data_IF_386829877897
#
_entry.id   IF_386829877897
#
_cell.length_a   1.000
_cell.length_b   1.000
_cell.length_c   1.000
_cell.angle_alpha   90.00
_cell.angle_beta   90.00
_cell.angle_gamma   90.00
#
_symmetry.space_group_name_H-M   'P 1'
#
loop_
_entity.id
_entity.type
_entity.pdbx_description
1 polymer ?
#
# COMPACT_ATOMS: atom_id res chain seq x y z
N UNK A 1 24.62 -4.25 -19.38
CA UNK A 1 25.28 -3.68 -18.27
C UNK A 1 24.02 -3.57 -16.78
N UNK A 2 23.99 -4.26 -15.88
CA UNK A 2 23.63 -3.79 -14.70
C UNK A 2 22.26 -4.81 -14.74
N UNK A 3 21.82 -6.09 -14.59
CA UNK A 3 20.81 -6.42 -14.24
C UNK A 3 19.79 -5.87 -13.26
N UNK A 4 18.61 -5.85 -13.10
CA UNK A 4 17.89 -5.57 -11.61
C UNK A 4 16.42 -6.79 -11.43
N UNK A 5 17.05 -7.39 -10.58
CA UNK A 5 15.93 -9.08 -10.47
C UNK A 5 16.12 -8.75 -8.88
N UNK A 6 15.61 -7.83 -8.37
CA UNK A 6 14.94 -8.05 -6.98
C UNK A 6 13.32 -7.76 -6.83
N UNK A 7 12.69 -8.75 -7.18
CA UNK A 7 11.62 -9.26 -7.31
C UNK A 7 10.57 -8.80 -5.51
N UNK A 8 9.60 -8.15 -6.06
CA UNK A 8 8.17 -8.31 -4.85
C UNK A 8 8.34 -9.57 -4.08
N UNK A 9 8.97 -10.47 -4.41
CA UNK A 9 9.14 -11.85 -3.63
C UNK A 9 10.28 -11.11 -2.07
N UNK A 10 10.41 -10.31 -2.18
CA UNK A 10 11.38 -10.21 -0.65
C UNK A 10 10.19 -9.35 -0.02
N UNK A 11 9.44 -8.74 -0.13
CA UNK A 11 8.62 -8.23 1.07
C UNK A 11 7.64 -9.34 1.26
N UNK A 12 7.23 -10.31 0.39
CA UNK A 12 6.16 -11.49 0.70
C UNK A 12 7.16 -12.29 1.80
N UNK A 13 8.38 -12.40 0.71
CA UNK A 13 9.41 -13.36 2.62
C UNK A 13 9.78 -12.32 3.60
N UNK A 14 10.11 -11.27 3.25
CA UNK A 14 9.73 -10.66 5.20
C UNK A 14 8.64 -10.50 5.34
N UNK A 15 7.63 -10.25 5.43
CA UNK A 15 5.85 -10.47 5.65
C UNK A 15 6.11 -11.70 6.33
N UNK A 16 5.92 -13.05 5.81
CA UNK A 16 6.17 -14.14 6.02
C UNK A 16 7.00 -14.72 6.77
N UNK A 17 8.42 -14.25 6.60
CA UNK A 17 10.04 -14.15 7.74
C UNK A 17 9.57 -14.02 9.05
N UNK A 18 8.88 -12.59 9.00
CA UNK A 18 7.87 -12.34 10.61
C UNK A 18 7.14 -12.76 10.70
N UNK A 19 5.62 -12.99 9.90
CA UNK A 19 4.63 -14.09 10.31
C UNK A 19 5.56 -15.03 10.62
N UNK A 20 5.97 -16.45 9.96
CA UNK A 20 6.53 -17.65 10.66
C UNK A 20 7.80 -17.19 12.02
N UNK A 21 8.54 -16.74 12.00
CA UNK A 21 8.97 -16.22 13.65
C UNK A 21 7.84 -16.22 14.63
N UNK A 22 6.93 -15.38 14.36
CA UNK A 22 6.34 -15.17 15.31
C UNK A 22 5.00 -16.33 15.54
N UNK A 23 4.59 -17.03 14.53
CA UNK A 23 4.04 -18.36 14.72
C UNK A 23 4.98 -19.38 15.70
N UNK A 24 6.07 -19.44 15.46
CA UNK A 24 6.88 -20.42 16.49
C UNK A 24 7.72 -19.63 17.69
N UNK A 25 7.43 -18.86 17.88
CA UNK A 25 7.31 -17.63 19.43
C UNK A 25 5.73 -18.10 20.25
N UNK A 26 4.81 -18.36 19.60
CA UNK A 26 3.86 -19.18 20.27
C UNK A 26 3.89 -20.30 20.55
N UNK A 27 4.06 -21.17 19.76
CA UNK A 27 4.42 -22.49 20.12
C UNK A 27 5.20 -22.89 20.81
N UNK A 28 6.38 -21.79 21.14
CA UNK A 28 7.36 -22.24 22.09
C UNK A 28 7.69 -21.51 23.87
N UNK A 29 6.19 -21.09 23.97
CA UNK A 29 5.51 -20.43 25.54
C UNK A 29 5.53 -21.89 26.18
N UNK A 30 5.27 -23.56 25.59
CA UNK A 30 5.62 -24.18 26.78
C UNK A 30 6.94 -25.03 27.03
N UNK A 31 7.53 -24.85 28.06
CA UNK A 31 9.39 -25.87 27.66
C UNK A 31 10.17 -25.09 27.44
N UNK A 32 10.85 -25.10 28.51
CA UNK A 32 12.07 -24.69 29.16
C UNK A 32 13.61 -25.34 27.74
N UNK A 33 14.17 -24.30 27.79
CA UNK A 33 15.98 -24.04 27.10
C UNK A 33 16.24 -23.36 26.18
N UNK A 34 16.36 -22.04 27.32
CA UNK A 34 17.65 -20.91 26.80
C UNK A 34 18.93 -21.33 26.88
N UNK A 35 19.34 -22.43 25.99
CA UNK A 35 20.74 -22.26 25.57
C UNK A 35 21.47 -23.05 24.80
N UNK A 36 20.63 -23.94 24.21
CA UNK A 36 21.15 -24.92 23.17
C UNK A 36 21.32 -24.27 21.90
N UNK A 37 20.12 -23.10 21.58
CA UNK A 37 20.08 -23.04 20.37
C UNK A 37 21.19 -22.03 19.32
N UNK A 38 22.49 -21.28 20.74
CA UNK A 38 23.05 -20.27 19.63
C UNK A 38 24.68 -20.93 19.86
N UNK A 39 24.91 -22.24 20.32
CA UNK A 39 25.81 -23.07 20.15
C UNK A 39 25.84 -23.87 19.13
N UNK A 40 24.34 -24.67 18.90
CA UNK A 40 24.91 -25.73 17.67
C UNK A 40 24.57 -24.57 16.79
N UNK A 41 24.62 -23.50 16.23
CA UNK A 41 24.88 -23.04 15.00
C UNK A 41 26.21 -22.38 14.38
N UNK A 42 27.24 -22.58 15.77
CA UNK A 42 28.67 -22.55 15.52
C UNK A 42 29.28 -23.68 15.43
N UNK A 43 29.13 -25.18 15.64
CA UNK A 43 29.51 -26.38 15.25
C UNK A 43 29.22 -26.62 13.88
N UNK A 44 28.37 -26.26 12.86
CA UNK A 44 28.01 -26.66 12.05
C UNK A 44 28.38 -26.44 10.61
N UNK A 45 29.79 -26.03 10.69
CA UNK A 45 30.97 -25.79 9.21
C UNK A 45 31.81 -26.41 8.97
N UNK A 46 31.54 -27.78 9.64
CA UNK A 46 32.88 -28.64 9.12
C UNK A 46 31.54 -29.91 8.87
N UNK A 47 31.78 -30.75 7.53
CA UNK A 47 30.87 -31.90 6.91
C UNK A 47 29.80 -31.15 6.43
N UNK A 48 29.88 -31.25 4.64
CA UNK A 48 29.32 -31.01 4.14
C UNK A 48 28.85 -32.51 4.00
N UNK A 49 27.47 -32.50 3.27
CA UNK A 49 26.68 -33.76 2.87
C UNK A 49 25.29 -34.07 3.22
N UNK A 50 25.08 -33.37 4.13
CA UNK A 50 23.62 -33.13 4.79
C UNK A 50 22.64 -31.90 4.86
N UNK A 51 23.18 -31.34 3.50
CA UNK A 51 22.06 -30.11 3.36
C UNK A 51 21.31 -30.34 1.86
N UNK A 52 21.43 -31.35 0.87
CA UNK A 52 20.04 -31.59 0.06
C UNK A 52 19.03 -31.83 0.07
N UNK A 53 18.15 -32.50 1.84
CA UNK A 53 17.25 -33.01 2.13
C UNK A 53 16.38 -31.95 2.54
N UNK A 54 17.31 -31.09 3.35
CA UNK A 54 16.44 -29.94 4.21
C UNK A 54 16.13 -28.64 3.65
N UNK A 55 17.08 -28.34 2.71
CA UNK A 55 16.79 -27.31 1.73
C UNK A 55 15.72 -27.49 0.50
N UNK A 56 15.88 -28.75 0.51
CA UNK A 56 14.44 -29.23 -0.30
C UNK A 56 13.27 -28.82 -0.02
N UNK A 57 13.24 -29.24 1.58
CA UNK A 57 11.74 -28.80 2.01
C UNK A 57 11.73 -27.90 2.37
N UNK A 58 12.49 -26.42 2.77
CA UNK A 58 12.08 -25.12 3.46
C UNK A 58 12.45 -24.54 1.82
N UNK A 59 12.61 -24.73 0.59
CA UNK A 59 12.71 -24.66 -0.51
C UNK A 59 11.48 -25.29 -1.61
N UNK A 60 10.65 -26.12 -0.59
CA UNK A 60 9.74 -26.87 -1.11
C UNK A 60 8.26 -25.58 -0.23
N UNK A 61 8.07 -25.42 0.41
CA UNK A 61 7.75 -24.58 1.39
C UNK A 61 7.65 -22.84 1.25
N UNK A 62 8.48 -22.96 0.40
CA UNK A 62 8.52 -21.10 -0.10
C UNK A 62 8.24 -21.07 -1.52
N UNK A 63 7.55 -22.34 -2.25
CA UNK A 63 7.25 -22.29 -3.45
C UNK A 63 6.16 -22.86 -4.19
N UNK A 64 4.99 -22.78 -3.28
CA UNK A 64 3.64 -23.15 -3.61
C UNK A 64 2.46 -22.10 -3.23
N UNK A 65 2.73 -21.33 -2.85
CA UNK A 65 1.61 -20.18 -2.60
C UNK A 65 1.76 -18.88 -3.45
N UNK A 66 1.19 -18.78 -5.08
CA UNK A 66 0.89 -18.00 -5.97
C UNK A 66 -0.13 -16.86 -5.53
N UNK A 67 0.74 -15.89 -4.77
CA UNK A 67 0.36 -14.82 -4.07
C UNK A 67 0.17 -13.87 -5.23
N UNK A 68 -1.11 -13.31 -5.46
CA UNK A 68 -1.66 -12.56 -6.57
C UNK A 68 -0.97 -11.42 -5.75
N UNK A 69 0.15 -10.60 -6.53
CA UNK A 69 0.79 -9.08 -5.87
C UNK A 69 -0.36 -7.99 -6.77
N UNK A 70 -1.08 -7.04 -5.69
CA UNK A 70 -1.55 -5.61 -6.65
C UNK A 70 -1.10 -4.62 -5.65
N UNK A 71 -0.56 -3.45 -6.73
CA UNK A 71 -0.11 -2.91 -6.75
C UNK A 71 -1.45 -1.91 -6.49
N UNK A 72 -2.12 -1.01 -5.15
CA UNK A 72 -2.93 -0.30 -5.17
C UNK A 72 -3.04 1.25 -5.52
N UNK A 73 -1.57 2.00 -5.75
CA UNK A 73 -1.50 3.23 -6.10
C UNK A 73 -0.15 3.71 -6.72
N UNK A 74 -0.58 3.27 -7.80
CA UNK A 74 0.37 3.86 -8.90
C UNK A 74 0.42 5.02 -9.81
N UNK A 75 0.92 5.87 -9.61
CA UNK A 75 1.05 7.51 -10.95
C UNK A 75 0.89 7.57 -11.99
N UNK A 76 0.34 6.15 -12.71
CA UNK A 76 1.10 5.99 -13.98
C UNK A 76 0.60 6.95 -15.20
N UNK A 77 -0.35 8.15 -14.67
CA UNK A 77 -0.57 9.24 -15.58
C UNK A 77 0.31 10.83 -15.56
N UNK A 78 1.48 10.01 -15.02
CA UNK A 78 2.50 10.89 -14.59
C UNK A 78 3.59 11.15 -15.90
N UNK A 79 4.07 12.15 -16.87
CA UNK A 79 4.95 12.48 -17.84
C UNK A 79 5.87 11.45 -18.00
N UNK A 80 6.72 11.52 -16.79
CA UNK A 80 7.84 10.74 -16.76
C UNK A 80 7.73 9.33 -17.72
N UNK A 81 5.96 8.46 -17.51
CA UNK A 81 6.38 7.33 -17.94
C UNK A 81 5.51 7.16 -19.24
N UNK A 82 4.90 8.02 -20.01
CA UNK A 82 4.55 8.38 -21.37
C UNK A 82 5.82 7.94 -22.32
N UNK A 83 7.29 7.87 -22.01
CA UNK A 83 7.87 7.34 -23.36
C UNK A 83 8.24 5.69 -23.13
N UNK A 84 8.06 5.22 -21.39
CA UNK A 84 8.15 3.55 -21.19
C UNK A 84 6.94 2.88 -20.52
N UNK A 85 5.72 3.50 -21.18
CA UNK A 85 4.67 2.55 -20.26
C UNK A 85 4.49 1.61 -20.31
N UNK A 86 4.63 0.86 -21.87
CA UNK A 86 4.60 -0.39 -22.01
C UNK A 86 5.53 -1.60 -21.38
N UNK A 87 6.77 -0.57 -21.07
CA UNK A 87 7.56 -1.65 -20.35
C UNK A 87 7.74 -1.51 -19.62
N UNK A 88 7.32 -0.60 -18.53
CA UNK A 88 7.14 -0.47 -16.81
C UNK A 88 5.96 -1.52 -16.33
N UNK A 89 5.23 -1.31 -17.50
CA UNK A 89 3.63 -2.76 -16.91
C UNK A 89 4.04 -3.89 -17.21
N UNK A 90 4.75 -4.14 -18.61
CA UNK A 90 5.86 -5.11 -18.44
C UNK A 90 6.57 -5.73 -17.69
N UNK A 91 6.85 -4.89 -17.30
CA UNK A 91 8.42 -4.83 -16.19
C UNK A 91 7.78 -5.31 -14.90
N UNK A 92 6.30 -4.90 -14.51
CA UNK A 92 5.63 -5.30 -13.25
C UNK A 92 5.20 -6.60 -13.41
N UNK A 93 4.32 -6.53 -14.36
CA UNK A 93 4.07 -8.45 -14.71
C UNK A 93 5.18 -9.28 -14.32
N UNK A 94 6.58 -8.92 -14.84
CA UNK A 94 7.35 -9.77 -14.75
C UNK A 94 7.84 -10.39 -13.53
N UNK A 95 7.66 -8.93 -12.68
CA UNK A 95 7.68 -8.94 -11.16
C UNK A 95 6.71 -9.73 -10.58
N UNK A 96 5.82 -10.70 -10.98
CA UNK A 96 4.46 -10.93 -9.95
C UNK A 96 3.36 -10.08 -9.89
N UNK A 97 3.80 -8.47 -10.15
CA UNK A 97 2.41 -7.50 -9.86
C UNK A 97 1.51 -7.79 -11.22
N UNK A 98 0.29 -8.22 -10.66
CA UNK A 98 -0.66 -9.00 -11.44
C UNK A 98 -1.76 -7.64 -12.00
N UNK A 99 -1.97 -6.97 -11.23
CA UNK A 99 -2.90 -6.18 -11.21
C UNK A 99 -2.09 -4.45 -10.47
N UNK A 100 -2.70 -3.63 -11.38
CA UNK A 100 -2.34 -2.21 -11.01
C UNK A 100 -2.68 -1.29 -10.57
N UNK A 101 -3.58 -0.50 -9.60
CA UNK A 101 -4.38 0.32 -9.79
C UNK A 101 -3.91 2.15 -9.87
N UNK A 102 -4.15 2.39 -11.29
CA UNK A 102 -3.33 4.35 -11.32
C UNK A 102 -4.14 4.94 -11.06
N UNK A 103 -3.87 5.86 -10.01
CA UNK A 103 -4.19 6.87 -8.91
C UNK A 103 -4.71 7.97 -10.11
N UNK A 104 -6.39 8.47 -9.97
CA UNK A 104 -6.94 9.58 -10.28
C UNK A 104 -7.05 10.54 -8.86
N UNK A 105 -6.47 12.02 -9.68
CA UNK A 105 -6.59 13.29 -8.41
C UNK A 105 -6.97 14.11 -8.77
N UNK A 106 -7.42 14.34 -10.21
CA UNK A 106 -8.54 15.35 -10.27
C UNK A 106 -9.55 15.16 -11.24
N UNK A 107 -10.74 15.79 -12.11
CA UNK A 107 -11.42 14.93 -13.29
C UNK A 107 -10.47 14.19 -14.42
N UNK A 108 -9.81 15.30 -14.44
CA UNK A 108 -8.84 15.09 -15.68
C UNK A 108 -7.88 14.41 -15.68
N UNK A 109 -7.30 13.48 -14.42
CA UNK A 109 -6.49 12.54 -14.62
C UNK A 109 -6.99 11.70 -14.25
N UNK A 110 -8.12 11.72 -13.68
CA UNK A 110 -9.04 10.66 -13.70
C UNK A 110 -9.43 9.74 -15.13
N UNK A 111 -10.07 10.95 -15.54
CA UNK A 111 -9.95 10.36 -17.07
C UNK A 111 -8.56 9.85 -17.84
N UNK A 112 -7.76 10.47 -17.43
CA UNK A 112 -6.64 9.84 -18.14
C UNK A 112 -6.09 8.53 -17.78
N UNK A 113 -6.46 8.13 -16.46
CA UNK A 113 -6.03 6.91 -15.67
C UNK A 113 -7.38 6.38 -16.05
N UNK A 114 -8.54 6.75 -16.16
CA UNK A 114 -9.58 5.64 -16.74
C UNK A 114 -8.63 5.39 -18.36
N UNK A 115 -8.52 6.09 -18.95
CA UNK A 115 -8.03 5.92 -20.51
C UNK A 115 -6.75 4.64 -20.48
N UNK A 116 -5.65 4.52 -19.47
CA UNK A 116 -4.55 4.25 -19.16
C UNK A 116 -5.70 3.16 -18.91
N UNK A 117 -6.43 2.30 -18.28
CA UNK A 117 -7.16 1.16 -18.29
C UNK A 117 -7.46 0.39 -19.13
N UNK A 118 -7.93 1.22 -20.49
CA UNK A 118 -7.97 0.31 -21.62
C UNK A 118 -7.20 0.14 -22.44
N UNK A 119 -6.13 0.81 -22.46
CA UNK A 119 -4.78 0.11 -22.67
C UNK A 119 -4.40 -0.86 -21.82
N UNK A 120 -4.54 -1.30 -21.51
CA UNK A 120 -4.00 -2.56 -20.51
C UNK A 120 -5.24 -3.02 -19.82
N UNK A 121 -5.85 -3.73 -20.75
CA UNK A 121 -7.44 -4.31 -19.98
C UNK A 121 -6.59 -5.18 -19.32
N UNK A 122 -7.73 -5.69 -17.73
CA UNK A 122 -7.47 -6.66 -16.57
C UNK A 122 -6.07 -6.80 -16.31
N UNK A 123 -5.01 -5.58 -16.52
CA UNK A 123 -4.18 -5.68 -16.13
C UNK A 123 -4.10 -4.05 -15.22
N UNK A 124 -4.37 -2.93 -15.68
CA UNK A 124 -4.63 -1.65 -14.83
C UNK A 124 -6.37 -1.34 -14.51
N UNK A 125 -6.35 -1.18 -13.32
CA UNK A 125 -7.54 -0.46 -12.49
C UNK A 125 -6.93 1.06 -12.65
N UNK A 126 -8.53 1.68 -12.09
CA UNK A 126 -8.11 3.09 -11.35
C UNK A 126 -9.18 3.48 -10.63
N UNK A 127 -8.47 4.36 -9.95
CA UNK A 127 -9.30 5.48 -9.04
C UNK A 127 -10.04 6.79 -9.72
N UNK A 128 -10.97 7.64 -9.22
CA UNK A 128 -11.47 8.34 -9.49
C UNK A 128 -11.52 9.54 -8.16
N UNK A 129 -10.99 10.64 -8.63
CA UNK A 129 -11.39 11.66 -6.99
C UNK A 129 -10.45 13.17 -7.60
N UNK A 130 -10.43 13.54 -5.95
CA UNK A 130 -9.99 15.00 -5.88
C UNK A 130 -9.27 15.19 -5.19
N UNK A 131 -8.48 15.34 -5.31
CA UNK A 131 -7.02 15.34 -4.01
C UNK A 131 -6.51 16.49 -3.41
N UNK A 132 -6.77 16.20 -1.95
CA UNK A 132 -6.49 17.93 -1.33
C UNK A 132 -6.36 18.99 -1.70
N UNK A 133 -4.50 18.64 -2.49
CA UNK A 133 -4.16 19.73 -2.85
C UNK A 133 -4.94 20.60 -3.97
N UNK A 134 -5.93 19.92 -4.58
CA UNK A 134 -6.71 20.38 -5.78
C UNK A 134 -7.96 20.56 -4.89
N UNK A 135 -8.35 20.82 -4.20
CA UNK A 135 -9.77 20.95 -3.02
C UNK A 135 -10.49 22.21 -4.06
N UNK A 136 -9.62 23.47 -3.92
CA UNK A 136 -9.50 24.48 -4.72
C UNK A 136 -10.53 24.36 -5.44
N UNK A 137 -10.23 23.73 -6.63
CA UNK A 137 -11.03 23.73 -7.75
C UNK A 137 -12.21 22.79 -8.23
N UNK A 138 -12.54 22.10 -7.05
CA UNK A 138 -14.43 21.73 -7.19
C UNK A 138 -14.86 22.72 -7.57
N UNK A 139 -15.68 22.58 -8.54
CA UNK A 139 -16.76 23.31 -8.63
C UNK A 139 -18.50 22.25 -9.21
N UNK A 140 -19.48 23.02 -9.57
CA UNK A 140 -20.60 22.43 -9.91
C UNK A 140 -20.52 21.23 -10.84
N UNK A 141 -19.87 20.99 -11.16
CA UNK A 141 -19.58 20.36 -12.50
C UNK A 141 -19.00 19.13 -12.05
N UNK A 142 -17.67 19.46 -11.34
CA UNK A 142 -17.22 18.53 -10.52
C UNK A 142 -17.65 16.80 -9.74
N UNK A 143 -18.64 17.35 -9.66
CA UNK A 143 -19.23 15.68 -8.73
C UNK A 143 -20.07 14.90 -9.70
N UNK A 144 -20.93 15.81 -10.96
CA UNK A 144 -21.17 14.62 -12.01
C UNK A 144 -20.51 14.20 -12.82
N UNK A 145 -19.22 14.83 -13.18
CA UNK A 145 -17.79 14.31 -13.81
C UNK A 145 -17.52 12.91 -13.16
N UNK A 146 -16.84 13.53 -12.12
CA UNK A 146 -16.34 12.29 -11.12
C UNK A 146 -17.72 10.85 -11.19
N UNK A 147 -19.01 10.89 -11.00
CA UNK A 147 -19.82 9.84 -11.38
C UNK A 147 -20.02 9.08 -12.42
N UNK A 148 -19.71 10.00 -13.77
CA UNK A 148 -19.43 9.40 -15.05
C UNK A 148 -18.26 8.56 -15.06
N UNK A 149 -17.18 9.16 -14.51
CA UNK A 149 -15.87 8.28 -14.59
C UNK A 149 -16.40 7.24 -13.75
N UNK A 150 -16.77 7.10 -12.19
CA UNK A 150 -16.84 6.32 -11.53
C UNK A 150 -17.84 5.18 -11.86
N UNK A 151 -18.92 5.29 -12.68
CA UNK A 151 -19.58 4.37 -13.58
C UNK A 151 -18.92 3.53 -14.36
N UNK A 152 -17.47 3.79 -14.93
CA UNK A 152 -17.03 2.28 -15.47
C UNK A 152 -16.42 2.16 -14.53
N UNK A 153 -16.57 0.18 -14.65
CA UNK A 153 -16.30 -1.01 -13.87
C UNK A 153 -14.68 -0.90 -13.20
N UNK A 154 -13.67 -0.64 -14.23
CA UNK A 154 -12.42 -0.68 -13.79
C UNK A 154 -12.26 0.84 -13.07
N UNK A 155 -13.07 1.71 -12.64
CA UNK A 155 -12.52 2.34 -11.84
C UNK A 155 -13.12 1.72 -10.78
N UNK A 156 -12.71 0.97 -9.60
CA UNK A 156 -12.69 0.16 -8.25
C UNK A 156 -12.92 1.49 -7.39
N UNK A 157 -12.47 2.35 -6.95
CA UNK A 157 -12.76 3.53 -5.80
C UNK A 157 -12.58 4.80 -5.99
N UNK A 158 -13.43 4.90 -5.35
CA UNK A 158 -13.63 6.68 -4.82
C UNK A 158 -12.16 7.58 -4.16
N UNK A 159 -11.12 8.15 -5.40
CA UNK A 159 -10.04 8.57 -4.30
C UNK A 159 -9.13 8.92 -5.85
N UNK A 160 -8.11 9.63 -5.72
CA UNK A 160 -7.26 10.39 -4.11
C UNK A 160 -8.28 10.86 -3.26
N UNK A 161 -8.84 11.26 -2.74
CA UNK A 161 -9.52 12.32 -1.83
C UNK A 161 -8.96 12.20 -0.69
N UNK A 162 -9.25 13.28 0.47
CA UNK A 162 -8.69 13.57 1.68
C UNK A 162 -8.27 14.72 1.80
N UNK A 163 -7.09 14.65 3.15
CA UNK A 163 -6.78 15.80 3.84
C UNK A 163 -5.34 16.12 3.71
N UNK A 164 -4.91 17.21 3.51
CA UNK A 164 -3.00 17.35 3.70
C UNK A 164 -2.91 18.50 4.74
N UNK A 165 -2.54 18.86 5.66
CA UNK A 165 -2.58 20.16 6.27
C UNK A 165 -1.18 20.48 6.76
N UNK A 166 0.14 19.75 5.96
CA UNK A 166 1.23 19.64 5.92
C UNK A 166 1.19 20.92 5.20
N UNK A 167 0.88 20.69 3.57
CA UNK A 167 1.43 21.42 2.62
C UNK A 167 0.32 22.45 2.07
N UNK A 168 -0.98 22.12 2.54
CA UNK A 168 -2.13 23.41 2.62
C UNK A 168 -2.10 24.18 1.56
N UNK A 169 -2.23 23.29 0.26
CA UNK A 169 -2.01 24.16 -1.08
C UNK A 169 -3.67 24.28 -1.40
N UNK A 170 -4.76 24.02 -1.04
CA UNK A 170 -6.18 24.77 -0.87
C UNK A 170 -6.40 24.83 0.82
N UNK A 171 -7.21 25.53 1.55
CA UNK A 171 -7.40 25.83 2.38
C UNK A 171 -8.32 25.16 2.91
N UNK A 172 -8.06 24.46 4.46
CA UNK A 172 -8.50 23.33 5.13
C UNK A 172 -10.19 23.66 4.95
N UNK A 173 -10.86 24.46 5.27
CA UNK A 173 -11.82 24.11 5.58
C UNK A 173 -12.31 23.95 3.89
N UNK A 174 -12.08 24.43 2.87
CA UNK A 174 -12.48 23.95 1.72
C UNK A 174 -11.95 22.41 1.52
N UNK A 175 -10.47 21.92 2.09
CA UNK A 175 -10.01 20.23 2.13
C UNK A 175 -11.35 19.90 2.35
N UNK A 176 -11.69 19.67 3.49
CA UNK A 176 -13.00 19.27 4.51
C UNK A 176 -14.05 19.33 3.65
N UNK A 177 -15.04 20.04 3.46
CA UNK A 177 -16.11 20.25 2.55
C UNK A 177 -15.69 19.29 0.78
N UNK A 178 -15.02 19.29 0.14
CA UNK A 178 -14.52 18.55 -0.69
C UNK A 178 -14.48 16.77 -0.22
N UNK A 179 -13.62 16.76 0.77
CA UNK A 179 -13.55 15.23 0.86
C UNK A 179 -14.81 15.05 1.70
N UNK A 180 -16.03 15.82 2.37
CA UNK A 180 -17.15 15.14 2.67
C UNK A 180 -18.06 15.29 1.41
N UNK A 181 -17.88 15.68 0.63
CA UNK A 181 -18.46 15.35 -0.95
C UNK A 181 -18.35 14.47 -1.33
N UNK A 182 -16.65 13.88 -1.17
CA UNK A 182 -16.26 12.28 -1.78
C UNK A 182 -16.51 11.25 -1.16
N UNK A 183 -16.45 11.49 -0.04
CA UNK A 183 -17.16 10.21 1.14
C UNK A 183 -18.55 10.03 0.79
N UNK A 184 -19.46 11.25 1.03
CA UNK A 184 -20.99 10.74 0.79
C UNK A 184 -21.36 10.52 -0.77
N UNK A 185 -20.10 10.73 -1.91
CA UNK A 185 -20.34 10.07 -3.12
C UNK A 185 -20.41 8.80 -3.11
N UNK A 186 -19.30 8.28 -2.84
CA UNK A 186 -18.59 6.78 -2.01
C UNK A 186 -19.43 5.70 -1.06
N UNK A 187 -20.26 6.63 -0.37
CA UNK A 187 -21.37 6.06 0.16
C UNK A 187 -22.56 5.18 -0.83
N UNK A 188 -23.23 6.68 -1.51
CA UNK A 188 -24.37 6.19 -2.93
C UNK A 188 -23.67 5.70 -3.78
N UNK A 189 -22.30 5.35 -4.05
CA UNK A 189 -22.02 4.73 -5.50
C UNK A 189 -22.02 3.58 -4.93
N UNK A 190 -21.48 2.92 -3.02
CA UNK A 190 -20.76 1.98 -2.91
C UNK A 190 -19.66 1.50 -3.06
N UNK A 191 -18.80 2.13 -3.39
CA UNK A 191 -17.43 1.96 -3.81
C UNK A 191 -16.50 2.49 -2.67
N UNK A 192 -15.35 1.55 -2.80
CA UNK A 192 -14.46 1.82 -1.24
C UNK A 192 -13.92 3.31 -1.78
N UNK A 193 -13.15 3.51 -0.48
CA UNK A 193 -12.43 4.87 -0.58
C UNK A 193 -11.06 5.06 -0.38
N UNK A 194 -9.93 5.56 -1.25
CA UNK A 194 -8.51 5.48 -1.09
C UNK A 194 -8.16 6.72 -0.74
N UNK A 195 -7.95 6.79 0.47
CA UNK A 195 -7.81 8.25 1.11
C UNK A 195 -6.21 8.41 1.25
N UNK A 196 -5.77 9.96 1.28
CA UNK A 196 -4.85 10.70 1.57
C UNK A 196 -4.92 11.24 2.55
N UNK A 197 -3.87 11.53 3.50
CA UNK A 197 -3.90 11.65 5.05
C UNK A 197 -2.27 12.40 5.23
N UNK A 198 -2.59 13.47 5.77
CA UNK A 198 -1.02 14.08 6.44
C UNK A 198 -1.30 15.32 7.50
N UNK A 199 -1.26 15.09 8.33
CA UNK A 199 -1.07 15.94 10.03
C UNK A 199 -2.82 16.21 9.81
N UNK A 200 -3.38 15.42 9.54
CA UNK A 200 -4.99 15.85 8.91
C UNK A 200 -5.64 14.49 9.68
N UNK A 201 -5.10 13.41 10.86
CA UNK A 201 -5.87 12.44 11.70
C UNK A 201 -7.23 12.16 12.12
N UNK A 202 -7.09 13.51 13.06
CA UNK A 202 -8.33 13.59 13.64
C UNK A 202 -9.21 14.07 12.79
N UNK A 203 -9.33 15.08 11.80
CA UNK A 203 -10.64 15.69 10.79
C UNK A 203 -10.72 14.54 10.11
N UNK A 204 -9.83 13.38 9.49
CA UNK A 204 -10.18 12.55 8.67
C UNK A 204 -10.71 11.73 9.45
N UNK A 205 -10.53 10.91 10.06
CA UNK A 205 -11.61 10.29 11.71
C UNK A 205 -13.20 10.85 11.58
N UNK A 206 -13.18 12.41 12.52
CA UNK A 206 -14.11 12.86 12.38
C UNK A 206 -15.39 12.86 11.26
N UNK A 207 -15.12 12.89 10.32
CA UNK A 207 -15.36 13.21 8.52
C UNK A 207 -16.26 11.21 8.45
N UNK A 208 -15.12 10.65 8.65
CA UNK A 208 -15.59 8.93 8.59
C UNK A 208 -16.69 8.38 9.60
N UNK A 209 -16.63 9.03 10.72
CA UNK A 209 -17.60 8.66 11.57
C UNK A 209 -18.56 9.71 11.75
N UNK A 210 -18.98 10.43 11.07
CA UNK A 210 -20.20 10.60 10.67
C UNK A 210 -20.69 9.72 9.55
N UNK A 211 -20.48 9.06 8.94
CA UNK A 211 -20.81 8.42 7.64
C UNK A 211 -20.99 6.77 8.24
N UNK A 212 -20.20 6.09 9.74
CA UNK A 212 -20.18 5.33 9.91
C UNK A 212 -20.79 3.97 9.46
N UNK A 213 -22.35 4.23 9.47
CA UNK A 213 -23.13 3.21 9.28
C UNK A 213 -23.38 2.97 8.10
N UNK A 214 -22.88 3.66 6.60
CA UNK A 214 -23.11 3.54 5.61
C UNK A 214 -21.76 3.75 4.72
N UNK A 215 -20.18 3.76 5.88
CA UNK A 215 -19.15 3.60 4.88
C UNK A 215 -18.85 2.19 4.00
N UNK A 216 -18.15 2.69 2.65
CA UNK A 216 -17.79 1.52 1.97
C UNK A 216 -16.68 1.32 2.70
N UNK A 217 -15.56 0.13 2.74
CA UNK A 217 -14.09 -0.30 2.67
C UNK A 217 -13.05 1.32 2.26
N UNK A 218 -12.39 1.32 3.47
CA UNK A 218 -11.72 2.25 3.36
C UNK A 218 -10.38 1.85 3.50
N UNK A 219 -9.56 2.40 2.81
CA UNK A 219 -8.06 2.38 2.68
C UNK A 219 -7.37 3.83 2.91
N UNK A 220 -6.30 4.15 3.70
CA UNK A 220 -5.84 4.91 4.19
C UNK A 220 -4.16 4.53 3.58
N UNK A 221 -4.47 5.07 2.06
CA UNK A 221 -3.36 5.02 1.66
C UNK A 221 -1.81 5.47 1.89
N UNK A 222 -0.73 5.03 1.45
CA UNK A 222 0.67 5.61 1.63
C UNK A 222 0.64 6.12 3.38
N UNK A 223 -0.01 5.36 4.46
CA UNK A 223 0.01 5.38 5.61
C UNK A 223 1.24 5.85 6.65
N UNK A 224 1.91 6.97 7.16
CA UNK A 224 2.61 7.73 7.73
C UNK A 224 2.83 7.74 8.82
N UNK A 225 1.67 8.09 9.43
CA UNK A 225 1.67 7.71 10.74
C UNK A 225 1.96 6.74 11.80
N UNK A 226 1.46 7.08 13.13
CA UNK A 226 2.01 6.08 14.57
C UNK A 226 1.16 5.40 15.23
N UNK A 227 1.76 4.78 16.05
CA UNK A 227 1.11 3.20 16.02
C UNK A 227 -0.64 3.23 16.93
N UNK A 228 -0.81 4.96 17.34
CA UNK A 228 -1.88 5.04 17.63
C UNK A 228 -2.83 5.79 16.79
N UNK A 229 -2.25 6.22 15.75
CA UNK A 229 -3.09 6.29 14.59
C UNK A 229 -3.34 5.46 13.67
N UNK A 230 -2.74 4.66 13.84
CA UNK A 230 -3.04 3.05 13.05
C UNK A 230 -3.87 2.49 14.06
N UNK A 231 -4.03 2.19 14.96
CA UNK A 231 -5.33 1.64 16.07
C UNK A 231 -6.81 1.84 15.39
N UNK A 232 -6.23 3.48 15.86
CA UNK A 232 -7.61 4.75 15.43
C UNK A 232 -8.65 4.45 13.99
N UNK A 233 -7.47 3.81 13.27
CA UNK A 233 -8.09 3.51 12.06
C UNK A 233 -8.57 2.20 11.60
N UNK A 234 -7.92 1.41 12.60
CA UNK A 234 -8.31 -0.29 12.60
C UNK A 234 -9.04 -0.58 12.95
N UNK A 235 -9.86 0.38 13.98
CA UNK A 235 -10.68 0.53 14.93
C UNK A 235 -12.00 0.61 14.37
N UNK A 236 -12.19 1.58 13.39
CA UNK A 236 -12.69 2.12 11.79
C UNK A 236 -13.49 1.35 11.12
N UNK A 237 -12.25 0.17 10.99
CA UNK A 237 -12.93 -0.59 9.50
C UNK A 237 -11.84 -0.74 8.80
N UNK A 238 -11.07 0.26 8.75
CA UNK A 238 -10.09 0.93 7.72
C UNK A 238 -9.03 -0.49 7.48
N UNK A 239 -8.60 -0.23 6.19
CA UNK A 239 -7.06 -0.79 5.68
C UNK A 239 -5.90 -0.01 5.67
N UNK A 240 -4.75 -0.39 6.05
CA UNK A 240 -3.39 0.55 6.06
C UNK A 240 -2.73 -0.10 4.92
N UNK A 241 -2.51 0.85 3.64
CA UNK A 241 -2.03 1.12 2.32
C UNK A 241 -0.55 1.33 2.95
N UNK A 242 0.51 0.61 2.50
CA UNK A 242 1.90 0.80 2.57
C UNK A 242 2.68 1.10 1.73
N UNK A 243 3.60 2.15 1.72
CA UNK A 243 4.85 2.54 0.32
C UNK A 243 6.18 2.12 0.82
N UNK A 244 7.14 2.39 -0.26
CA UNK A 244 8.51 2.28 0.29
C UNK A 244 9.35 3.53 1.10
N UNK A 245 8.11 4.27 2.30
CA UNK A 245 8.22 4.83 3.12
C UNK A 245 8.87 4.07 4.42
N UNK A 246 8.63 3.09 4.69
CA UNK A 246 8.55 1.64 5.50
C UNK A 246 10.50 1.84 5.55
N UNK A 247 11.21 1.87 4.29
CA UNK A 247 12.59 1.70 4.19
C UNK A 247 13.13 3.08 4.81
N UNK A 248 12.53 4.23 5.06
CA UNK A 248 13.36 5.52 4.82
C UNK A 248 12.31 6.06 6.45
N UNK A 249 11.65 5.16 6.79
CA UNK A 249 10.91 5.53 8.60
C UNK A 249 12.38 4.57 9.27
N UNK A 250 12.45 6.43 10.62
CA UNK A 250 13.49 5.39 11.22
C UNK A 250 12.72 6.00 12.54
N UNK A 251 11.32 6.56 12.41
CA UNK A 251 10.63 6.94 13.61
C UNK A 251 10.46 5.46 14.32
N UNK A 252 10.82 5.64 15.87
CA UNK A 252 10.68 5.06 17.21
C UNK A 252 9.61 4.29 17.24
N UNK A 253 8.56 4.86 17.05
CA UNK A 253 6.87 4.41 17.13
C UNK A 253 6.22 5.02 15.30
N UNK A 254 7.01 4.78 14.37
CA UNK A 254 6.55 5.19 13.09
C UNK A 254 6.14 3.88 12.34
N UNK A 255 5.88 3.38 11.03
CA UNK A 255 5.57 2.30 10.66
C UNK A 255 6.29 1.07 10.38
N UNK A 256 7.36 1.43 10.43
CA UNK A 256 8.22 0.13 10.82
C UNK A 256 8.14 -0.40 12.14
N UNK A 257 8.09 0.05 12.80
CA UNK A 257 8.14 -0.23 14.48
C UNK A 257 6.20 -0.92 14.36
N UNK A 258 5.20 -0.58 13.71
CA UNK A 258 4.14 -1.16 13.85
C UNK A 258 4.17 -2.14 13.07
N UNK A 259 4.29 -2.53 12.01
CA UNK A 259 4.34 -3.63 11.50
C UNK A 259 5.27 -4.75 12.39
N UNK A 260 6.67 -4.07 12.61
CA UNK A 260 7.38 -4.97 13.92
C UNK A 260 6.68 -5.59 14.92
N UNK A 261 6.07 -4.55 15.46
CA UNK A 261 5.28 -5.26 16.50
C UNK A 261 3.90 -5.69 16.50
N UNK A 262 3.61 -5.99 15.44
CA UNK A 262 2.39 -6.67 14.82
C UNK A 262 0.92 -6.02 15.21
N UNK A 263 0.92 -5.07 14.81
CA UNK A 263 -0.11 -3.56 15.33
C UNK A 263 -1.51 -4.03 14.85
N UNK A 264 -1.08 -3.65 13.11
CA UNK A 264 -1.62 -3.76 11.83
C UNK A 264 -2.06 -5.61 11.48
N UNK A 265 -2.82 -6.31 11.56
CA UNK A 265 -3.21 -7.19 10.68
C UNK A 265 -2.83 -7.19 9.78
N UNK A 266 -2.38 -9.02 9.05
CA UNK A 266 -2.22 -8.76 7.44
C UNK A 266 -3.52 -8.28 6.15
N UNK A 267 -4.32 -8.95 6.74
CA UNK A 267 -5.39 -9.03 6.44
C UNK A 267 -6.36 -7.60 6.17
N UNK A 268 -5.91 -6.09 6.99
CA UNK A 268 -5.89 -5.13 7.03
C UNK A 268 -4.37 -4.33 6.50
N UNK A 269 -3.80 -5.05 6.08
CA UNK A 269 -2.57 -4.41 4.73
C UNK A 269 -2.84 -4.51 3.93
N UNK A 270 -2.30 -3.09 2.77
CA UNK A 270 -2.53 -3.46 1.62
C UNK A 270 -1.13 -2.48 1.23
N UNK A 271 -0.18 -3.09 0.05
CA UNK A 271 0.72 -2.62 -0.79
C UNK A 271 1.31 -1.54 -2.16
N UNK A 272 1.64 -0.22 -1.85
CA UNK A 272 1.63 0.27 -2.86
C UNK A 272 3.35 0.67 -3.64
N UNK A 273 3.07 0.76 -4.88
CA UNK A 273 4.50 1.42 -5.70
C UNK A 273 5.69 0.56 -5.03
N UNK A 274 5.89 -0.28 -5.78
CA UNK A 274 7.17 -1.10 -6.41
C UNK A 274 8.55 0.03 -7.29
N UNK A 275 7.75 0.92 -7.63
CA UNK A 275 8.31 1.54 -8.85
C UNK A 275 9.42 2.65 -8.51
N UNK A 276 10.06 3.08 -6.97
CA UNK A 276 10.70 4.11 -6.44
C UNK A 276 11.91 3.73 -5.80
N UNK A 277 12.49 2.49 -5.88
CA UNK A 277 13.49 2.48 -4.75
C UNK A 277 15.34 1.69 -5.92
N UNK A 278 15.46 2.59 -6.84
CA UNK A 278 17.01 2.40 -7.44
C UNK A 278 17.57 3.80 -7.58
N UNK A 279 18.15 4.24 -6.18
CA UNK A 279 19.40 4.86 -6.00
C UNK A 279 20.36 4.84 -4.80
N UNK A 280 21.03 3.72 -4.71
CA UNK A 280 22.71 3.58 -3.80
C UNK A 280 22.51 4.12 -2.56
N UNK A 281 22.13 2.86 -1.58
CA UNK A 281 22.93 3.35 -0.32
C UNK A 281 23.97 1.62 -0.39
N UNK A 282 25.35 2.23 -0.68
CA UNK A 282 26.66 1.37 -0.45
C UNK A 282 26.63 1.67 0.92
N UNK A 283 26.99 0.99 1.98
CA UNK A 283 27.44 0.55 3.50
C UNK A 283 29.22 1.66 3.56
N UNK A 284 29.85 2.01 2.54
CA UNK A 284 31.34 2.13 2.69
C UNK A 284 31.40 3.78 2.98
N UNK A 285 30.03 4.58 2.92
CA UNK A 285 30.72 6.28 3.31
C UNK A 285 29.79 6.73 4.64
N UNK A 286 30.07 5.44 5.71
CA UNK A 286 29.49 5.63 7.35
C UNK A 286 30.71 5.50 7.93
#
# INVERSE_FOLDING_TARGET
MLFCLCSGRLLADLLLYNYVLRRNHHLTAQGKEKKASVAMAKSITKEGDALDGLESDMGALLTSENYIIVDIGANLTNKKFTRDLDSVVGRARDAGVHKIMVTGTTVQSSKEALRLTRLFPETLYSTAGVHPHEAKSWDEETEEALREILANHEVVAVGECGLDFNRNFSPQETQLEVFQKQVSLACSLKKPLFIHERDAHTEVLEVLRKYKDRLPPVVIHCFTGDASQAAAYLKEGCYIGLTGYVWKDKSEDGVRRILEDGIVPLDRLLHLNFLLMSKKLSQKDL
#
